data_IF_692564554925
#
_entry.id   IF_692564554925
#
_cell.length_a   1.000
_cell.length_b   1.000
_cell.length_c   1.000
_cell.angle_alpha   90.00
_cell.angle_beta   90.00
_cell.angle_gamma   90.00
#
_symmetry.space_group_name_H-M   'P 1'
#
loop_
_entity.id
_entity.type
_entity.pdbx_description
1 polymer ?
#
# COMPACT_ATOMS: atom_id res chain seq x y z
N UNK A 1 -2.12 14.59 27.48
CA UNK A 1 -2.36 13.55 26.82
C UNK A 1 -2.09 13.76 25.42
N UNK A 2 -1.11 13.11 24.41
CA UNK A 2 -0.87 12.82 23.13
C UNK A 2 -2.12 12.18 22.75
N UNK A 3 -2.89 12.37 22.25
CA UNK A 3 -4.36 11.25 21.53
C UNK A 3 -4.08 10.46 20.62
N UNK A 4 -3.81 8.99 20.96
CA UNK A 4 -3.28 8.09 19.33
C UNK A 4 -3.95 8.60 18.61
N UNK A 5 -3.03 8.60 17.11
CA UNK A 5 -3.66 8.91 15.68
C UNK A 5 -4.64 7.67 15.56
N UNK A 6 -5.46 8.05 14.76
CA UNK A 6 -6.47 6.92 13.72
C UNK A 6 -5.96 6.15 12.73
N UNK A 7 -4.65 6.62 12.23
CA UNK A 7 -4.14 5.82 10.81
C UNK A 7 -2.32 6.40 11.31
N UNK A 8 -1.55 5.15 11.25
CA UNK A 8 -0.06 5.07 11.08
C UNK A 8 0.16 5.23 9.30
N UNK A 9 0.86 5.81 8.85
CA UNK A 9 0.62 6.39 7.10
C UNK A 9 2.12 5.65 7.66
N UNK A 10 2.90 4.85 6.72
CA UNK A 10 3.94 4.13 6.59
C UNK A 10 4.75 3.77 5.21
N UNK A 11 5.28 5.00 4.78
CA UNK A 11 5.78 5.22 3.46
C UNK A 11 7.79 4.84 3.33
N UNK A 12 7.80 4.05 2.71
CA UNK A 12 9.57 3.66 2.13
C UNK A 12 9.85 4.04 0.97
N UNK A 13 11.11 4.93 1.44
CA UNK A 13 11.67 5.62 -0.06
C UNK A 13 13.07 4.93 0.21
N UNK A 14 13.65 5.14 -1.05
CA UNK A 14 15.33 5.26 -1.32
C UNK A 14 15.47 6.36 -2.77
N UNK A 15 16.10 6.69 -2.39
CA UNK A 15 16.89 7.51 -4.13
C UNK A 15 15.11 8.54 -4.73
N UNK A 16 14.52 8.35 -4.05
CA UNK A 16 12.90 9.18 -4.35
C UNK A 16 12.23 10.65 -4.04
N UNK A 17 13.59 11.53 -4.18
CA UNK A 17 13.27 12.80 -3.46
C UNK A 17 12.06 13.40 -4.30
N UNK A 18 12.57 13.43 -5.46
CA UNK A 18 11.18 13.81 -6.61
C UNK A 18 10.07 13.70 -6.29
N UNK A 19 9.72 11.92 -6.15
CA UNK A 19 8.18 11.41 -5.82
C UNK A 19 7.96 11.88 -4.05
N UNK A 20 8.89 12.03 -2.86
CA UNK A 20 8.36 12.12 -1.90
C UNK A 20 7.88 13.53 -1.94
N UNK A 21 8.61 14.61 -2.42
CA UNK A 21 8.15 16.02 -2.62
C UNK A 21 6.52 16.01 -2.75
N UNK A 22 6.22 15.00 -4.10
CA UNK A 22 4.36 15.36 -4.53
C UNK A 22 3.77 14.41 -3.59
N UNK A 23 4.68 12.89 -3.14
CA UNK A 23 3.20 12.63 -2.24
C UNK A 23 2.91 13.26 -0.83
N UNK A 24 4.33 13.87 0.01
CA UNK A 24 4.11 14.85 1.20
C UNK A 24 3.62 16.41 0.54
N UNK A 25 3.62 16.77 -0.79
CA UNK A 25 2.54 18.09 -0.85
C UNK A 25 0.97 17.84 -1.00
N UNK A 26 0.91 16.22 -1.52
CA UNK A 26 -0.39 15.67 -1.64
C UNK A 26 -0.91 15.55 -0.23
N UNK A 27 -0.47 14.82 0.69
CA UNK A 27 -0.71 14.43 1.65
C UNK A 27 -0.72 15.38 2.68
N UNK A 28 -0.60 16.34 2.57
CA UNK A 28 -0.19 18.01 3.64
C UNK A 28 -1.25 18.85 3.02
N UNK A 29 -1.77 18.58 2.29
CA UNK A 29 -2.74 19.32 1.27
C UNK A 29 -4.26 18.68 0.97
N UNK A 30 -4.76 18.71 -0.79
CA UNK A 30 -6.08 17.79 -0.50
C UNK A 30 -6.47 16.07 -0.18
N UNK A 31 -4.48 15.80 -0.43
CA UNK A 31 -4.63 14.24 0.35
C UNK A 31 -5.53 13.82 1.91
N UNK A 32 -5.09 15.23 2.47
CA UNK A 32 -4.88 15.17 4.16
C UNK A 32 -6.64 14.92 4.49
N UNK A 33 -6.84 13.04 5.73
CA UNK A 33 -7.66 12.89 6.32
C UNK A 33 -8.09 13.56 6.95
N UNK A 34 -9.51 13.39 7.23
CA UNK A 34 -9.96 14.13 8.03
C UNK A 34 -9.89 13.87 9.77
N UNK A 35 -9.23 12.24 10.05
CA UNK A 35 -9.11 12.10 10.53
C UNK A 35 -7.74 12.13 11.43
N UNK A 36 -7.58 11.92 12.71
CA UNK A 36 -6.00 12.24 13.15
C UNK A 36 -5.01 10.76 12.54
N UNK A 37 -3.95 11.61 11.98
CA UNK A 37 -2.98 10.64 11.74
C UNK A 37 -1.09 10.96 11.99
N UNK A 38 -0.34 10.02 12.02
CA UNK A 38 1.00 10.25 11.94
C UNK A 38 1.29 9.50 10.77
N UNK A 39 2.71 10.53 10.18
CA UNK A 39 3.83 9.61 9.32
C UNK A 39 5.10 9.64 9.71
N UNK A 40 5.05 7.59 9.45
CA UNK A 40 6.78 7.24 9.50
C UNK A 40 6.93 7.04 7.92
N UNK A 41 8.07 7.59 8.05
CA UNK A 41 8.98 7.59 6.69
C UNK A 41 10.32 6.66 7.18
N UNK A 42 10.53 5.83 6.09
CA UNK A 42 11.59 4.88 6.46
C UNK A 42 12.87 4.97 5.23
N UNK A 43 13.58 5.78 5.29
CA UNK A 43 14.54 5.94 4.21
C UNK A 43 15.84 4.67 4.43
N UNK A 44 15.24 4.25 3.39
CA UNK A 44 16.29 2.61 2.82
C UNK A 44 17.71 3.39 2.44
N UNK A 45 18.62 3.82 3.20
CA UNK A 45 19.65 4.54 2.85
C UNK A 45 19.72 5.68 0.98
N UNK A 46 19.05 6.60 1.62
CA UNK A 46 19.35 7.49 0.33
C UNK A 46 20.36 8.15 0.29
N UNK A 47 20.83 8.55 -0.91
CA UNK A 47 21.84 9.44 -1.33
C UNK A 47 21.71 10.67 -1.77
N UNK A 48 20.33 11.33 -2.79
CA UNK A 48 19.70 12.24 -2.89
C UNK A 48 19.62 13.04 -2.67
N UNK A 49 19.63 13.19 -1.05
CA UNK A 49 18.75 14.13 -0.19
C UNK A 49 17.53 13.97 0.49
N UNK A 50 16.58 13.13 0.19
CA UNK A 50 15.30 12.63 0.46
C UNK A 50 15.43 12.85 1.81
N UNK A 51 16.50 12.14 2.91
CA UNK A 51 16.01 12.14 4.53
C UNK A 51 16.43 13.91 4.98
N UNK A 52 17.17 14.43 4.30
CA UNK A 52 17.43 15.68 4.54
C UNK A 52 16.37 16.97 4.01
N UNK A 53 15.77 16.81 3.58
CA UNK A 53 14.82 17.21 2.89
C UNK A 53 13.29 16.80 3.82
N UNK A 54 12.69 15.60 4.05
CA UNK A 54 11.65 15.85 5.47
C UNK A 54 12.22 16.12 6.24
N UNK A 55 13.80 15.40 7.06
CA UNK A 55 13.92 16.72 8.40
C UNK A 55 13.81 18.04 8.45
N UNK A 56 14.04 19.00 7.30
CA UNK A 56 13.65 20.13 7.17
C UNK A 56 12.72 20.88 6.74
N UNK A 57 11.74 20.38 5.86
CA UNK A 57 10.32 20.48 5.93
C UNK A 57 9.32 19.90 5.94
N UNK A 58 8.87 18.57 6.70
CA UNK A 58 8.66 18.09 7.85
C UNK A 58 8.63 17.62 9.25
N UNK A 59 9.04 18.49 10.26
CA UNK A 59 9.59 17.55 11.04
C UNK A 59 8.45 17.09 12.31
N UNK A 60 7.51 16.68 11.84
CA UNK A 60 6.60 16.14 12.55
C UNK A 60 6.58 14.95 12.18
N UNK A 61 7.10 14.47 11.07
CA UNK A 61 7.45 12.89 10.22
C UNK A 61 8.59 12.22 11.19
N UNK A 62 8.29 11.28 11.45
CA UNK A 62 8.95 10.04 12.40
C UNK A 62 9.89 9.60 11.29
N UNK A 63 11.32 10.11 10.74
CA UNK A 63 12.16 9.93 9.73
C UNK A 63 12.47 8.23 11.03
N UNK A 64 13.00 7.24 9.77
CA UNK A 64 13.69 6.25 10.27
C UNK A 64 14.61 6.00 8.99
N UNK A 65 15.94 6.32 9.47
CA UNK A 65 17.27 5.72 8.49
C UNK A 65 18.16 5.13 8.96
N UNK A 66 17.75 3.92 8.13
CA UNK A 66 18.46 2.83 7.63
C UNK A 66 20.07 2.36 7.78
N UNK A 67 21.15 1.96 8.38
CA UNK A 67 22.24 1.87 8.28
C UNK A 67 22.53 0.98 7.53
N UNK A 68 21.49 -0.14 6.59
CA UNK A 68 21.97 -1.15 5.65
C UNK A 68 20.15 -1.21 4.54
N UNK A 69 20.53 -1.42 3.33
CA UNK A 69 19.56 -1.71 2.41
C UNK A 69 18.80 -2.93 2.83
N UNK A 70 17.52 -2.14 3.32
CA UNK A 70 16.44 -3.67 3.26
C UNK A 70 15.52 -3.74 2.28
N UNK A 71 15.16 -5.10 2.13
CA UNK A 71 13.61 -5.30 0.77
C UNK A 71 12.89 -4.55 1.65
N UNK A 72 11.51 -4.25 0.42
CA UNK A 72 10.26 -3.97 1.18
C UNK A 72 9.34 -4.03 2.05
N UNK A 73 9.27 -5.82 2.38
CA UNK A 73 8.82 -6.00 3.59
C UNK A 73 9.17 -5.92 4.78
N UNK A 74 10.81 -5.94 5.09
CA UNK A 74 10.91 -5.62 5.95
C UNK A 74 11.12 -4.14 6.40
N UNK A 75 11.47 -3.25 5.48
CA UNK A 75 11.16 -1.93 5.70
C UNK A 75 9.84 -1.65 6.13
N UNK A 76 8.85 -1.69 5.67
CA UNK A 76 7.23 -1.93 6.51
C UNK A 76 7.60 -1.96 7.56
N UNK A 77 7.88 -3.40 8.13
CA UNK A 77 7.84 -3.84 9.13
C UNK A 77 8.63 -3.09 9.90
N UNK A 78 9.95 -2.22 9.84
CA UNK A 78 10.43 -1.66 10.97
C UNK A 78 9.72 -0.17 10.87
N UNK A 79 8.84 0.35 9.92
CA UNK A 79 7.78 1.25 10.17
C UNK A 79 7.02 0.84 11.05
N UNK A 80 6.19 -0.12 10.84
CA UNK A 80 5.12 -0.65 11.44
C UNK A 80 5.56 -0.91 12.94
N UNK A 81 6.46 -1.03 13.57
CA UNK A 81 7.00 -1.12 14.77
C UNK A 81 7.14 0.16 15.60
N UNK A 82 7.45 0.99 14.58
CA UNK A 82 6.90 2.28 15.11
C UNK A 82 5.62 3.77 15.27
N UNK A 83 4.56 2.65 14.35
CA UNK A 83 2.84 2.80 14.49
C UNK A 83 2.36 2.33 15.79
N UNK A 84 1.68 3.79 16.38
CA UNK A 84 0.46 3.53 17.34
C UNK A 84 -0.54 3.86 17.01
N UNK A 85 -1.06 4.18 15.56
CA UNK A 85 -2.37 4.28 14.96
C UNK A 85 -3.22 3.26 15.10
N UNK A 86 -4.38 3.01 15.19
CA UNK A 86 -5.23 2.00 15.09
C UNK A 86 -5.15 1.80 13.67
N UNK A 87 -5.03 1.97 12.77
CA UNK A 87 -5.25 1.80 11.47
C UNK A 87 -3.31 1.79 11.03
N UNK A 88 -2.90 0.87 10.29
CA UNK A 88 -2.05 1.22 9.51
C UNK A 88 -2.22 1.32 8.20
N UNK A 89 -1.67 2.49 7.47
CA UNK A 89 -1.71 2.54 5.78
C UNK A 89 -0.36 2.61 5.12
N UNK A 90 -0.44 1.60 4.47
CA UNK A 90 1.04 1.23 3.83
C UNK A 90 0.84 2.48 2.69
N UNK A 91 1.76 3.10 2.18
CA UNK A 91 1.78 3.71 0.97
C UNK A 91 3.31 4.28 0.15
N UNK A 92 3.12 3.85 -0.93
CA UNK A 92 4.43 4.12 -1.41
C UNK A 92 4.64 5.73 -2.04
N UNK A 93 5.92 6.01 -2.23
CA UNK A 93 6.39 7.31 -2.21
C UNK A 93 5.78 7.93 -3.54
N UNK A 94 5.51 7.69 -4.36
CA UNK A 94 5.17 7.50 -5.69
C UNK A 94 3.87 7.90 -6.02
N UNK A 95 2.64 7.41 -5.02
CA UNK A 95 1.19 7.89 -4.95
C UNK A 95 0.92 9.28 -4.66
N UNK A 96 0.27 10.04 -5.96
CA UNK A 96 -0.45 10.98 -5.17
C UNK A 96 -2.12 11.21 -4.55
N UNK A 97 -2.01 11.68 -3.35
CA UNK A 97 -3.41 11.41 -3.11
C UNK A 97 -4.14 12.76 -3.71
N UNK A 98 -5.45 11.72 -3.97
CA UNK A 98 -6.76 12.77 -4.39
C UNK A 98 -7.79 13.27 -2.84
N UNK A 99 -8.77 13.88 -3.11
CA UNK A 99 -9.09 14.43 -1.53
C UNK A 99 -9.98 13.54 -1.37
N UNK A 100 -9.98 13.09 0.01
CA UNK A 100 -10.94 11.91 0.44
C UNK A 100 -10.68 10.46 0.76
N UNK A 101 -9.22 10.09 -0.49
CA UNK A 101 -8.94 9.06 -0.57
C UNK A 101 -8.93 8.18 0.82
N UNK A 102 -8.18 8.84 1.58
CA UNK A 102 -7.76 7.90 2.56
C UNK A 102 -9.02 8.13 3.80
N UNK A 103 -9.86 9.24 3.51
CA UNK A 103 -11.33 9.03 4.30
C UNK A 103 -12.24 7.81 4.12
N UNK A 104 -12.37 8.18 2.88
CA UNK A 104 -12.62 6.63 2.11
C UNK A 104 -12.28 5.30 2.66
N UNK A 105 -10.89 4.89 2.74
CA UNK A 105 -10.86 3.95 2.91
C UNK A 105 -10.95 3.46 4.56
N UNK A 106 -10.87 4.25 5.72
CA UNK A 106 -10.86 4.24 6.65
C UNK A 106 -12.41 4.15 6.77
N UNK A 107 -13.29 4.85 6.56
CA UNK A 107 -14.70 4.94 6.44
C UNK A 107 -14.73 3.64 6.23
N UNK A 108 -14.64 2.82 5.45
CA UNK A 108 -14.90 1.66 4.76
C UNK A 108 -14.63 0.70 6.02
N UNK A 109 -13.20 0.49 6.47
CA UNK A 109 -12.75 -0.16 7.18
C UNK A 109 -13.66 -0.35 8.78
N UNK A 110 -13.42 1.05 8.84
CA UNK A 110 -14.94 0.51 10.58
C UNK A 110 -15.98 0.41 10.03
N UNK A 111 -16.53 -0.15 9.15
CA UNK A 111 -18.21 -0.05 9.13
C UNK A 111 -18.29 -1.80 8.48
N UNK A 112 -16.93 -2.71 8.12
CA UNK A 112 -16.75 -3.61 7.41
C UNK A 112 -15.82 -4.67 8.38
N UNK A 113 -16.30 -5.08 9.41
CA UNK A 113 -15.31 -5.78 10.52
C UNK A 113 -14.48 -6.67 9.79
N UNK A 114 -15.33 -7.26 8.85
CA UNK A 114 -14.85 -8.59 8.04
C UNK A 114 -13.78 -8.32 7.25
N UNK A 115 -13.55 -7.05 6.44
CA UNK A 115 -12.47 -6.58 6.02
C UNK A 115 -11.01 -6.76 6.75
N UNK A 116 -10.53 -6.98 6.49
CA UNK A 116 -8.90 -7.39 6.84
C UNK A 116 -8.10 -6.40 5.61
N UNK A 117 -8.04 -6.51 4.68
CA UNK A 117 -7.27 -5.27 3.83
C UNK A 117 -7.88 -4.59 2.72
N UNK A 118 -8.06 -3.07 2.91
CA UNK A 118 -9.06 -2.08 1.87
C UNK A 118 -7.45 -1.44 1.07
N UNK A 119 -7.87 -1.64 0.09
CA UNK A 119 -6.59 -0.98 -1.04
C UNK A 119 -7.66 -0.08 -2.07
N UNK A 120 -7.20 1.21 -2.39
CA UNK A 120 -7.38 1.96 -3.48
C UNK A 120 -7.59 1.47 -5.29
N UNK A 121 -8.81 2.11 -5.72
CA UNK A 121 -8.17 2.34 -7.24
C UNK A 121 -6.98 3.34 -7.19
N UNK A 122 -5.54 2.66 -7.79
CA UNK A 122 -4.62 3.26 -8.34
C UNK A 122 -4.91 3.96 -10.17
N UNK A 123 -4.39 5.06 -10.56
CA UNK A 123 -4.58 5.28 -11.66
C UNK A 123 -3.15 5.81 -12.38
N UNK A 124 -3.02 5.70 -13.55
CA UNK A 124 -1.73 6.37 -14.17
C UNK A 124 -1.58 8.00 -14.22
N UNK A 125 -0.47 8.26 -14.03
CA UNK A 125 -0.68 10.20 -14.76
C UNK A 125 -1.28 10.11 -15.47
N UNK A 126 -1.93 9.65 -16.62
CA UNK A 126 -2.33 9.82 -18.01
C UNK A 126 -4.04 9.64 -17.50
N UNK A 127 -4.02 9.39 -16.58
CA UNK A 127 -5.67 8.71 -15.82
C UNK A 127 -6.40 7.69 -16.35
N UNK A 128 -5.02 6.83 -16.82
CA UNK A 128 -5.49 5.36 -17.25
C UNK A 128 -5.31 4.23 -15.41
N UNK A 129 -6.20 3.25 -15.79
CA UNK A 129 -6.43 2.41 -14.44
C UNK A 129 -5.35 1.11 -14.56
N UNK A 130 -4.47 1.72 -13.35
CA UNK A 130 -3.36 0.63 -12.96
C UNK A 130 -4.31 -0.77 -12.35
N UNK A 131 -4.32 -2.27 -12.96
CA UNK A 131 -4.14 -3.26 -12.41
C UNK A 131 -4.02 -3.73 -11.05
N UNK A 132 -4.59 -2.60 -9.85
CA UNK A 132 -3.60 -3.24 -8.98
C UNK A 132 -4.53 -4.57 -7.96
N UNK A 133 -5.30 -4.64 -8.43
CA UNK A 133 -6.35 -5.67 -7.80
C UNK A 133 -6.21 -6.89 -8.76
N UNK A 134 -6.45 -8.30 -8.09
CA UNK A 134 -5.91 -9.54 -9.26
C UNK A 134 -6.31 -10.72 -8.29
N UNK A 135 -6.56 -12.03 -9.24
CA UNK A 135 -6.53 -12.56 -8.47
C UNK A 135 -5.64 -13.68 -8.08
N UNK A 136 -5.22 -15.04 -7.33
CA UNK A 136 -4.10 -15.38 -7.51
C UNK A 136 -3.74 -16.46 -7.92
N UNK A 137 -2.59 -16.27 -8.88
CA UNK A 137 -1.94 -16.99 -10.02
C UNK A 137 -2.28 -18.01 -9.96
N UNK A 138 -3.12 -18.84 -11.17
CA UNK A 138 -2.83 -20.13 -11.23
C UNK A 138 -1.62 -20.47 -11.79
N UNK A 139 -1.42 -22.20 -12.25
CA UNK A 139 -0.27 -22.40 -13.13
C UNK A 139 -0.27 -22.22 -14.32
N UNK A 140 -1.40 -22.02 -14.55
CA UNK A 140 -2.44 -21.82 -16.18
C UNK A 140 -1.37 -20.40 -16.77
N UNK A 141 -1.77 -19.77 -15.57
CA UNK A 141 -1.20 -18.29 -15.41
C UNK A 141 -0.11 -17.67 -15.38
N UNK A 142 0.87 -18.45 -14.58
CA UNK A 142 2.64 -18.60 -14.48
C UNK A 142 3.48 -18.96 -16.05
N UNK A 143 2.69 -20.07 -16.46
CA UNK A 143 3.04 -20.51 -17.75
C UNK A 143 2.81 -19.56 -19.04
N UNK A 144 1.47 -18.77 -18.81
CA UNK A 144 1.43 -18.13 -19.73
C UNK A 144 2.06 -16.51 -19.50
N UNK A 145 2.42 -16.14 -18.40
CA UNK A 145 3.25 -15.06 -18.27
C UNK A 145 4.85 -15.26 -18.38
N UNK A 146 5.41 -16.88 -18.30
CA UNK A 146 6.75 -16.64 -18.50
C UNK A 146 6.60 -16.78 -20.12
N UNK A 147 5.85 -17.05 -21.13
CA UNK A 147 5.48 -17.32 -22.42
C UNK A 147 5.12 -15.85 -23.05
N UNK A 148 4.57 -15.07 -22.49
CA UNK A 148 4.30 -13.73 -23.06
C UNK A 148 5.27 -13.07 -22.09
N UNK A 149 6.08 -13.06 -21.58
CA UNK A 149 8.04 -12.08 -20.72
C UNK A 149 6.56 -11.28 -19.86
N UNK A 150 5.63 -11.16 -19.37
CA UNK A 150 4.57 -10.39 -17.98
C UNK A 150 4.29 -9.41 -19.04
N UNK A 151 4.22 -9.64 -20.24
CA UNK A 151 2.93 -8.60 -21.06
C UNK A 151 1.54 -8.81 -20.84
N UNK A 152 0.98 -7.52 -20.20
CA UNK A 152 -0.30 -7.86 -19.79
C UNK A 152 -0.91 -7.25 -21.11
N UNK A 153 -0.55 -6.71 -21.73
CA UNK A 153 -1.59 -6.32 -22.79
C UNK A 153 -1.87 -7.23 -23.73
N UNK A 154 -1.64 -8.31 -23.30
CA UNK A 154 -2.36 -9.47 -24.29
C UNK A 154 -3.57 -9.67 -24.35
N UNK A 155 -3.92 -10.20 -25.50
CA UNK A 155 -6.05 -10.31 -25.21
C UNK A 155 -6.17 -11.55 -24.84
N UNK A 156 -5.01 -12.46 -24.15
CA UNK A 156 -5.08 -13.70 -23.47
C UNK A 156 -6.17 -13.62 -22.39
N UNK A 157 -7.43 -14.44 -22.41
CA UNK A 157 -8.65 -14.29 -21.50
C UNK A 157 -7.69 -14.73 -19.83
N UNK A 158 -7.25 -15.50 -19.81
CA UNK A 158 -6.88 -15.70 -18.86
C UNK A 158 -6.01 -14.71 -17.45
N UNK A 159 -5.25 -14.11 -18.62
CA UNK A 159 -3.93 -12.40 -18.31
C UNK A 159 -5.25 -11.74 -18.07
N UNK A 160 -6.25 -11.58 -18.31
CA UNK A 160 -7.73 -10.87 -18.35
C UNK A 160 -8.27 -10.83 -16.69
N UNK A 161 -8.31 -12.11 -16.53
CA UNK A 161 -9.22 -12.92 -15.51
C UNK A 161 -8.18 -12.47 -13.91
N UNK A 162 -6.88 -13.02 -14.37
CA UNK A 162 -5.79 -12.68 -13.68
C UNK A 162 -5.87 -11.12 -12.88
N UNK A 163 -5.96 -10.16 -14.07
CA UNK A 163 -5.90 -8.78 -14.00
C UNK A 163 -7.23 -7.86 -13.54
N UNK A 164 -8.34 -9.14 -13.32
CA UNK A 164 -9.32 -8.54 -13.30
C UNK A 164 -9.76 -6.77 -13.88
N UNK A 165 -9.49 -7.56 -15.47
CA UNK A 165 -10.01 -6.27 -16.12
C UNK A 165 -11.12 -5.92 -16.07
N UNK A 166 -12.40 -6.45 -15.56
CA UNK A 166 -13.57 -6.55 -15.41
C UNK A 166 -14.26 -6.12 -14.65
N UNK A 167 -13.37 -5.51 -13.75
CA UNK A 167 -14.02 -5.15 -11.84
C UNK A 167 -14.86 -4.05 -12.26
N UNK A 168 -16.41 -3.76 -11.34
CA UNK A 168 -16.21 -2.89 -11.18
C UNK A 168 -15.87 -1.36 -10.61
N UNK A 169 -15.96 -0.62 -11.50
CA UNK A 169 -15.37 0.68 -11.19
C UNK A 169 -15.95 1.56 -10.26
N UNK A 170 -17.00 1.13 -9.37
CA UNK A 170 -18.03 2.16 -8.59
C UNK A 170 -18.59 1.10 -7.44
N UNK A 171 -18.10 0.10 -7.60
CA UNK A 171 -18.92 -0.71 -6.22
C UNK A 171 -17.32 -1.52 -5.44
N UNK A 172 -17.43 -1.17 -4.09
CA UNK A 172 -16.10 -2.20 -3.36
C UNK A 172 -16.51 -3.57 -3.40
N UNK A 173 -15.20 -4.66 -3.94
CA UNK A 173 -15.15 -5.91 -4.56
C UNK A 173 -13.76 -6.85 -4.27
N UNK A 174 -14.40 -7.55 -3.41
CA UNK A 174 -13.78 -9.03 -2.82
C UNK A 174 -12.98 -9.33 -3.95
N UNK A 175 -11.48 -9.08 -3.68
CA UNK A 175 -9.94 -9.56 -4.88
C UNK A 175 -9.23 -10.50 -3.88
N UNK A 176 -8.32 -11.10 -4.69
CA UNK A 176 -8.04 -12.44 -4.00
C UNK A 176 -6.51 -11.45 -3.44
N UNK A 177 -6.17 -10.37 -4.13
CA UNK A 177 -4.75 -9.64 -3.60
C UNK A 177 -4.50 -8.34 -4.41
N UNK A 178 -3.82 -7.51 -3.73
CA UNK A 178 -3.91 -5.96 -4.17
C UNK A 178 -2.43 -5.61 -3.90
N UNK A 179 -1.80 -4.97 -5.05
CA UNK A 179 -0.34 -4.43 -4.84
C UNK A 179 -0.30 -3.53 -3.51
N UNK A 180 0.74 -3.60 -2.71
CA UNK A 180 1.24 -3.04 -1.76
C UNK A 180 1.95 -1.46 -2.21
N UNK A 181 1.17 -0.70 -2.92
CA UNK A 181 1.76 0.12 -3.28
C UNK A 181 0.72 1.22 -2.48
N UNK A 182 -0.63 0.77 -2.32
CA UNK A 182 -1.62 1.69 -1.19
C UNK A 182 -2.70 0.16 -1.00
N UNK A 183 -2.67 0.22 0.22
CA UNK A 183 -3.58 -0.44 1.02
C UNK A 183 -3.68 -0.15 2.76
N UNK A 184 -4.53 -0.01 3.50
CA UNK A 184 -5.40 -0.01 5.00
C UNK A 184 -5.43 -0.95 5.51
N UNK A 185 -4.52 -1.33 6.76
CA UNK A 185 -5.11 -2.40 7.64
C UNK A 185 -5.56 -2.26 9.23
N UNK A 186 -5.75 -2.58 10.00
CA UNK A 186 -5.94 -2.35 11.02
C UNK A 186 -4.45 -3.05 12.12
N UNK A 187 -4.02 -2.41 12.78
CA UNK A 187 -3.10 -2.00 13.26
C UNK A 187 -2.83 -3.60 14.33
N UNK A 188 -4.17 -4.17 14.71
CA UNK A 188 -3.69 -5.37 15.63
C UNK A 188 -4.01 -6.35 14.78
N UNK A 189 -4.90 -6.44 13.85
CA UNK A 189 -4.95 -7.45 12.90
C UNK A 189 -3.40 -7.63 11.56
N UNK A 190 -2.85 -6.17 11.65
CA UNK A 190 -1.12 -6.01 10.88
C UNK A 190 -0.62 -7.15 11.92
N UNK A 191 -0.60 -6.87 12.76
CA UNK A 191 0.35 -7.79 14.14
C UNK A 191 0.35 -8.98 14.14
N UNK A 192 -1.25 -9.57 14.33
CA UNK A 192 -1.49 -10.73 14.12
C UNK A 192 -1.38 -11.83 12.71
N UNK A 193 -0.73 -10.69 11.47
CA UNK A 193 -0.39 -11.36 10.20
C UNK A 193 0.98 -11.44 10.47
N UNK A 194 1.14 -10.85 11.48
CA UNK A 194 2.60 -10.82 11.90
C UNK A 194 3.90 -9.87 10.46
N UNK A 195 2.38 -9.12 10.28
CA UNK A 195 3.59 -8.29 9.24
C UNK A 195 3.81 -8.65 7.98
N UNK A 196 4.48 -7.82 6.91
CA UNK A 196 5.05 -8.90 5.98
C UNK A 196 5.96 -9.86 6.27
N UNK A 197 5.87 -11.27 5.29
CA UNK A 197 6.89 -12.25 5.31
C UNK A 197 8.19 -11.65 4.88
N UNK A 198 9.33 -11.30 6.02
CA UNK A 198 10.62 -10.58 5.83
C UNK A 198 11.80 -11.52 4.31
N UNK A 199 11.08 -12.94 4.34
CA UNK A 199 12.01 -13.41 3.39
C UNK A 199 11.90 -12.77 1.95
N UNK A 200 10.68 -12.32 1.76
CA UNK A 200 10.46 -11.56 0.50
C UNK A 200 11.26 -10.42 0.40
N UNK A 201 12.17 -10.04 -0.76
CA UNK A 201 12.96 -8.95 -0.58
C UNK A 201 12.14 -7.87 -1.59
N UNK A 202 11.93 -8.17 -1.95
CA UNK A 202 10.92 -7.21 -3.28
C UNK A 202 9.94 -7.99 -4.28
N UNK A 203 8.67 -7.73 -4.33
CA UNK A 203 7.65 -8.40 -4.62
C UNK A 203 7.37 -9.68 -4.25
N UNK A 204 5.90 -10.17 -4.25
CA UNK A 204 4.96 -11.22 -3.82
C UNK A 204 4.77 -10.54 -2.62
N UNK A 205 5.58 -10.09 -1.52
CA UNK A 205 4.87 -10.02 -0.28
C UNK A 205 3.60 -9.24 -0.34
N UNK A 206 3.07 -8.58 -0.87
CA UNK A 206 1.85 -7.99 -1.10
C UNK A 206 0.48 -9.07 -1.11
N UNK A 207 1.55 -10.01 -1.74
CA UNK A 207 0.39 -11.39 -2.39
C UNK A 207 0.29 -12.10 -0.84
N UNK A 208 1.76 -12.26 -0.65
CA UNK A 208 1.70 -13.15 1.00
C UNK A 208 0.64 -12.65 1.68
N UNK A 209 0.76 -11.84 2.15
CA UNK A 209 0.00 -10.73 2.97
C UNK A 209 -1.17 -11.10 2.89
N UNK A 210 -2.28 -10.54 1.85
CA UNK A 210 -3.29 -10.48 1.19
C UNK A 210 -3.56 -12.49 1.38
N UNK A 211 -3.00 -13.45 0.91
CA UNK A 211 -3.07 -14.97 1.04
C UNK A 211 -3.31 -15.51 2.62
N UNK A 212 -2.36 -14.66 3.37
CA UNK A 212 -2.61 -14.55 4.97
C UNK A 212 -4.04 -14.39 5.30
N UNK A 213 -4.26 -12.86 5.03
CA UNK A 213 -5.86 -12.56 5.49
C UNK A 213 -6.59 -13.34 5.30
N UNK A 214 -6.93 -13.80 3.57
CA UNK A 214 -7.83 -14.97 3.26
C UNK A 214 -7.45 -16.63 4.59
N UNK A 215 -6.25 -16.95 4.74
CA UNK A 215 -6.55 -17.90 6.23
C UNK A 215 -7.06 -17.49 7.34
N UNK A 216 -7.16 -16.26 7.30
CA UNK A 216 -7.48 -15.24 8.79
C UNK A 216 -8.90 -15.46 8.96
N UNK A 217 -9.72 -15.70 7.41
CA UNK A 217 -11.16 -15.52 7.03
C UNK A 217 -11.54 -14.45 7.06
N UNK A 218 -10.76 -13.00 6.57
CA UNK A 218 -10.80 -11.92 6.45
C UNK A 218 -10.73 -11.53 4.91
N UNK A 219 -11.08 -10.52 4.64
CA UNK A 219 -11.77 -10.22 2.77
C UNK A 219 -10.76 -8.91 2.82
N UNK A 220 -10.05 -9.32 1.64
CA UNK A 220 -8.81 -8.48 0.70
C UNK A 220 -10.01 -7.21 -0.12
N UNK A 221 -10.47 -6.41 0.17
CA UNK A 221 -11.17 -5.78 -0.52
C UNK A 221 -10.78 -4.46 -1.52
N UNK A 222 -10.69 -4.61 -2.55
CA UNK A 222 -10.29 -3.97 -4.08
C UNK A 222 -11.73 -2.26 -3.78
N UNK A 223 -11.18 -0.96 -3.80
CA UNK A 223 -12.11 0.17 -3.02
C UNK A 223 -12.45 1.48 -3.98
N UNK A 224 -12.95 1.70 -5.06
CA UNK A 224 -12.62 2.38 -6.45
C UNK A 224 -13.25 3.23 -6.23
N UNK A 225 -13.85 3.56 -4.97
CA UNK A 225 -14.51 5.24 -4.81
C UNK A 225 -13.76 6.20 -4.14
#
# INVERSE_FOLDING_TARGET
MIMKPEISIITVGMNHLSYVKEMLASLYSVGSPSVSFEVIFVDNCSTDGTADYIRNNYPTIKLIENQKKYGFARNNNIGAKHAIGNYILILNPDIILTQGAIDKLYNYAIKHPSCGIVAPKLQNRDCSLQYSARRFPSIKILLNRALTKGNDKSGNKNVQTYLLKNLPMDTPTEVDWCMGAAFLISHTFYNELKGFDEKFFLYVEDMDICYRCWKKNKKVVYYPL
#
